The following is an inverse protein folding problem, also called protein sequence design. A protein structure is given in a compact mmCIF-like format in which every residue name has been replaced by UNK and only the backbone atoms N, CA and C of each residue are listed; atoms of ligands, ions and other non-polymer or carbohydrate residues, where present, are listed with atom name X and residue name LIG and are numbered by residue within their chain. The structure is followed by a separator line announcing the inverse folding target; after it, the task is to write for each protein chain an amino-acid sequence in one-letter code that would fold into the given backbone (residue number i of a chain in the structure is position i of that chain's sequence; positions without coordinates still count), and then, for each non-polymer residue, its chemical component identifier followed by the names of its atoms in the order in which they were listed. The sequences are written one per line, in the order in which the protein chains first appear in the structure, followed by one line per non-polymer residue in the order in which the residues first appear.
data_IF_391757307418
#
_entry.id   IF_391757307418
#
_cell.length_a   1.000
_cell.length_b   1.000
_cell.length_c   1.000
_cell.angle_alpha   90.00
_cell.angle_beta   90.00
_cell.angle_gamma   90.00
#
_symmetry.space_group_name_H-M   'P 1'
#
loop_
_entity.id
_entity.type
_entity.pdbx_description
1 polymer ?
#
# COMPACT_ATOMS: atom_id res chain seq x y z
N UNK A 1 50.27 20.72 8.21
CA UNK A 1 49.28 20.74 7.04
C UNK A 1 48.98 19.63 6.39
N UNK A 2 47.87 18.79 7.28
CA UNK A 2 47.98 17.32 6.86
C UNK A 2 46.26 17.13 6.09
N UNK A 3 47.18 16.94 5.34
CA UNK A 3 45.86 16.15 3.94
C UNK A 3 45.10 14.87 4.36
N UNK A 4 43.41 15.22 4.61
CA UNK A 4 42.98 14.57 4.94
C UNK A 4 42.73 13.64 4.08
N UNK A 5 42.95 12.45 2.73
CA UNK A 5 42.59 11.61 2.20
C UNK A 5 40.78 11.27 2.51
N UNK A 6 40.06 12.13 1.92
CA UNK A 6 38.48 11.57 1.60
C UNK A 6 38.38 10.54 0.54
N UNK A 7 37.82 9.11 1.03
CA UNK A 7 37.93 8.13 -0.12
C UNK A 7 36.33 8.93 -0.56
N UNK A 8 36.56 8.71 -1.57
CA UNK A 8 35.80 8.95 -2.92
C UNK A 8 35.47 7.29 -2.90
N UNK A 9 33.45 7.34 -2.28
CA UNK A 9 33.40 6.19 -3.10
C UNK A 9 32.63 6.11 -4.31
N UNK A 10 33.08 5.28 -5.20
CA UNK A 10 32.80 5.46 -6.77
C UNK A 10 31.80 5.09 -6.71
N UNK A 11 30.48 6.13 -6.94
CA UNK A 11 29.59 6.24 -7.38
C UNK A 11 29.52 5.75 -8.80
N UNK A 12 29.01 4.90 -9.18
CA UNK A 12 28.69 4.12 -10.93
C UNK A 12 28.16 5.08 -11.76
N UNK A 13 28.81 5.59 -12.86
CA UNK A 13 28.51 6.66 -13.96
C UNK A 13 26.96 6.58 -13.95
N UNK A 14 26.39 7.91 -13.77
CA UNK A 14 24.95 7.73 -13.92
C UNK A 14 24.65 6.87 -15.18
N UNK A 15 25.19 6.94 -16.29
CA UNK A 15 24.60 6.68 -17.62
C UNK A 15 24.44 4.43 -17.57
N UNK A 16 25.38 4.13 -16.77
CA UNK A 16 25.47 2.76 -16.26
C UNK A 16 23.91 2.20 -15.67
N UNK A 17 23.57 3.25 -14.56
CA UNK A 17 22.80 3.25 -13.28
C UNK A 17 21.26 3.16 -14.55
N UNK A 18 21.21 4.41 -15.52
CA UNK A 18 20.01 4.22 -16.45
C UNK A 18 19.63 3.32 -17.25
N UNK A 19 20.56 2.61 -17.93
CA UNK A 19 20.70 1.55 -18.49
C UNK A 19 20.25 0.32 -17.61
N UNK A 20 20.64 -0.41 -16.41
CA UNK A 20 19.97 -0.98 -15.47
C UNK A 20 18.51 -0.90 -15.53
N UNK A 21 17.96 0.46 -15.15
CA UNK A 21 16.25 0.89 -14.90
C UNK A 21 15.57 0.48 -16.03
N UNK A 22 16.06 0.86 -17.27
CA UNK A 22 15.72 0.25 -18.55
C UNK A 22 15.49 -1.02 -18.76
N UNK A 23 16.41 -2.06 -18.58
CA UNK A 23 16.30 -3.54 -18.75
C UNK A 23 15.27 -3.89 -17.36
N UNK A 24 15.85 -3.69 -16.51
CA UNK A 24 14.54 -3.75 -15.17
C UNK A 24 12.84 -3.38 -15.94
N UNK A 25 12.57 -2.46 -16.33
CA UNK A 25 11.39 -1.80 -17.15
C UNK A 25 11.63 -2.99 -18.00
N UNK A 26 12.06 -3.17 -18.74
CA UNK A 26 11.69 -4.26 -20.15
C UNK A 26 10.91 -5.51 -19.30
N UNK A 27 12.24 -6.22 -18.53
CA UNK A 27 11.86 -7.43 -17.80
C UNK A 27 10.21 -7.28 -17.44
N UNK A 28 9.69 -6.17 -16.47
CA UNK A 28 8.57 -5.50 -15.75
C UNK A 28 7.38 -5.57 -17.15
N UNK A 29 7.77 -5.57 -17.74
CA UNK A 29 6.29 -4.69 -19.32
C UNK A 29 6.30 -6.52 -19.59
N UNK A 30 7.12 -7.13 -19.69
CA UNK A 30 7.34 -8.53 -20.28
C UNK A 30 6.04 -9.36 -19.35
N UNK A 31 5.53 -9.09 -18.64
CA UNK A 31 4.36 -9.60 -17.59
C UNK A 31 3.99 -11.09 -18.31
N UNK A 32 3.82 -11.76 -19.25
CA UNK A 32 3.87 -13.17 -19.73
C UNK A 32 5.02 -13.76 -19.45
N UNK A 33 6.05 -13.82 -18.98
CA UNK A 33 6.99 -14.05 -18.57
C UNK A 33 7.47 -14.09 -17.02
N UNK A 34 6.92 -13.50 -16.14
CA UNK A 34 7.18 -13.33 -14.87
C UNK A 34 7.48 -14.61 -14.11
N UNK A 35 6.90 -15.74 -13.97
CA UNK A 35 7.12 -16.97 -13.87
C UNK A 35 8.16 -17.87 -14.64
N UNK A 36 8.49 -16.93 -15.87
CA UNK A 36 10.06 -17.97 -16.18
C UNK A 36 10.99 -16.84 -16.38
N UNK A 37 10.88 -15.66 -15.48
CA UNK A 37 12.02 -14.27 -15.70
C UNK A 37 12.98 -14.58 -14.32
N UNK A 38 13.98 -13.97 -14.02
CA UNK A 38 14.49 -13.66 -12.50
C UNK A 38 15.33 -12.25 -12.59
N UNK A 39 14.84 -11.16 -11.97
CA UNK A 39 14.99 -9.78 -11.66
C UNK A 39 16.21 -9.93 -11.16
N UNK A 40 17.45 -9.33 -11.65
CA UNK A 40 18.90 -9.16 -11.49
C UNK A 40 18.72 -7.76 -9.90
N UNK A 41 19.39 -8.72 -8.83
CA UNK A 41 19.72 -7.98 -7.61
C UNK A 41 20.08 -6.56 -7.68
N UNK A 42 20.70 -5.92 -8.47
CA UNK A 42 21.77 -4.95 -8.98
C UNK A 42 20.35 -3.72 -8.41
N UNK A 43 19.77 -3.83 -9.95
CA UNK A 43 18.84 -2.63 -10.08
C UNK A 43 17.78 -2.93 -8.91
N UNK A 44 17.45 -4.19 -8.65
CA UNK A 44 16.28 -3.42 -7.28
C UNK A 44 17.01 -2.61 -6.39
N UNK A 45 18.59 -3.00 -5.99
CA UNK A 45 18.97 -2.47 -5.41
C UNK A 45 18.97 -0.98 -5.61
N UNK A 46 19.25 -0.74 -6.61
CA UNK A 46 19.53 0.83 -7.03
C UNK A 46 18.49 1.51 -6.97
N UNK A 47 17.01 1.08 -7.17
CA UNK A 47 15.71 1.71 -7.12
C UNK A 47 15.47 2.39 -5.80
N UNK A 48 16.20 1.39 -4.63
CA UNK A 48 16.20 1.50 -3.49
C UNK A 48 17.15 2.58 -2.92
N UNK A 49 18.35 2.80 -3.53
CA UNK A 49 19.35 3.98 -3.17
C UNK A 49 18.49 4.98 -4.05
N UNK A 50 17.81 5.20 -5.23
CA UNK A 50 17.02 6.04 -5.08
C UNK A 50 16.22 6.80 -4.87
N UNK A 51 15.28 5.91 -3.88
CA UNK A 51 14.04 6.25 -3.36
C UNK A 51 14.42 7.04 -1.92
N UNK A 52 15.28 6.17 -1.30
CA UNK A 52 16.27 6.83 -0.17
C UNK A 52 17.37 8.34 -0.40
N UNK A 53 17.36 8.50 -1.80
CA UNK A 53 18.03 9.26 -1.92
C UNK A 53 17.48 10.71 -1.91
N UNK A 54 17.90 11.90 -1.15
CA UNK A 54 17.19 13.38 -1.07
C UNK A 54 17.71 13.96 -2.54
N UNK A 55 18.34 13.67 -3.40
CA UNK A 55 18.55 14.38 -4.70
C UNK A 55 17.21 14.31 -5.34
N UNK A 56 15.96 13.67 -4.89
CA UNK A 56 14.99 13.76 -5.59
C UNK A 56 14.15 14.01 -5.15
N UNK A 57 13.33 15.46 -5.41
CA UNK A 57 11.99 15.70 -4.50
C UNK A 57 10.77 15.21 -4.84
N UNK A 58 10.20 15.33 -3.99
CA UNK A 58 8.55 14.43 -4.04
C UNK A 58 7.78 14.73 -5.16
N UNK A 59 8.03 15.98 -6.06
CA UNK A 59 7.75 15.77 -7.78
C UNK A 59 8.44 14.99 -8.30
N UNK A 60 9.29 14.27 -8.42
CA UNK A 60 10.10 13.83 -9.23
C UNK A 60 10.55 12.23 -8.83
N UNK A 61 9.72 11.76 -7.54
CA UNK A 61 10.00 10.36 -7.21
C UNK A 61 8.98 9.44 -7.44
N UNK A 62 8.21 9.79 -7.99
CA UNK A 62 6.64 8.89 -8.61
C UNK A 62 7.24 8.27 -9.30
N UNK A 63 8.04 7.70 -10.54
CA UNK A 63 8.45 7.09 -11.49
C UNK A 63 9.35 6.23 -10.95
N UNK A 64 10.02 6.39 -9.65
CA UNK A 64 10.96 5.08 -9.03
C UNK A 64 9.86 4.32 -8.11
N UNK A 65 8.83 5.33 -7.40
CA UNK A 65 7.82 4.48 -6.97
C UNK A 65 7.05 3.22 -7.79
N UNK A 66 6.38 4.00 -9.00
CA UNK A 66 5.80 3.22 -10.49
C UNK A 66 6.95 1.93 -10.78
N UNK A 67 7.87 2.08 -11.12
CA UNK A 67 8.98 0.91 -11.12
C UNK A 67 8.63 -0.10 -10.06
N UNK A 68 9.01 0.71 -8.99
CA UNK A 68 8.43 -0.25 -7.86
C UNK A 68 7.51 -0.83 -7.86
N UNK A 69 5.80 -0.65 -7.96
CA UNK A 69 5.01 -0.93 -8.07
C UNK A 69 4.65 -2.36 -8.97
N UNK A 70 5.43 -2.27 -10.09
CA UNK A 70 5.64 -3.74 -11.19
C UNK A 70 6.43 -4.41 -10.29
N UNK A 71 7.66 -4.21 -9.93
CA UNK A 71 8.59 -5.34 -9.52
C UNK A 71 8.02 -5.75 -8.06
N UNK A 72 7.81 -5.65 -7.30
CA UNK A 72 6.40 -5.96 -6.35
C UNK A 72 5.72 -7.33 -6.39
N UNK A 73 5.16 -7.13 -7.75
CA UNK A 73 4.23 -8.26 -8.77
C UNK A 73 5.14 -9.48 -9.03
N UNK A 74 6.16 -8.98 -9.32
CA UNK A 74 7.29 -9.81 -10.16
C UNK A 74 7.52 -11.12 -8.59
N UNK A 75 7.17 -12.75 -9.22
CA UNK A 75 7.42 -13.38 -7.98
C UNK A 75 8.66 -13.51 -7.71
N UNK A 76 9.92 -13.31 -8.17
CA UNK A 76 11.18 -13.28 -7.67
C UNK A 76 11.26 -12.40 -6.48
N UNK A 77 10.91 -10.68 -7.52
CA UNK A 77 11.01 -10.22 -6.48
C UNK A 77 9.97 -9.93 -5.34
N UNK A 78 8.63 -10.41 -5.05
CA UNK A 78 7.99 -10.77 -3.88
C UNK A 78 8.18 -12.22 -3.45
N UNK A 79 9.14 -12.99 -3.72
CA UNK A 79 10.21 -13.23 -2.82
C UNK A 79 11.10 -12.96 -1.94
N UNK A 80 11.90 -11.87 -2.15
CA UNK A 80 12.76 -11.02 -1.45
C UNK A 80 11.96 -10.18 -0.84
N UNK A 81 11.57 -10.54 0.23
CA UNK A 81 10.94 -9.66 1.57
C UNK A 81 11.75 -8.62 2.13
N UNK A 82 12.94 -8.66 2.42
CA UNK A 82 13.66 -7.26 2.95
C UNK A 82 13.70 -6.14 1.65
N UNK A 83 13.78 -6.72 0.60
CA UNK A 83 13.40 -5.65 -0.91
C UNK A 83 12.35 -5.28 -0.50
N UNK A 84 11.31 -5.91 -0.70
CA UNK A 84 9.66 -5.09 -0.47
C UNK A 84 9.48 -4.51 0.66
N UNK A 85 9.79 -4.72 2.02
CA UNK A 85 9.73 -4.43 3.08
C UNK A 85 10.97 -2.97 2.97
N UNK A 86 11.60 -2.93 2.57
CA UNK A 86 13.00 -1.30 2.41
C UNK A 86 11.39 -0.57 1.44
N UNK A 87 11.62 -0.78 0.37
CA UNK A 87 10.40 -0.34 -0.76
C UNK A 87 8.80 0.17 -0.08
N UNK A 88 8.73 -0.65 0.60
CA UNK A 88 6.96 -0.11 1.09
C UNK A 88 7.47 0.80 2.44
N UNK A 89 8.64 0.71 2.99
CA UNK A 89 8.90 1.81 4.12
C UNK A 89 9.03 2.84 3.23
N UNK A 90 10.12 3.24 2.30
CA UNK A 90 10.17 4.22 1.75
C UNK A 90 8.69 4.81 0.94
N UNK A 91 7.76 4.28 0.57
CA UNK A 91 6.67 4.92 0.24
C UNK A 91 5.80 5.15 1.77
N UNK A 92 5.89 4.07 2.66
CA UNK A 92 5.16 4.97 3.69
C UNK A 92 6.17 6.47 4.14
N UNK A 93 7.19 6.85 4.43
CA UNK A 93 7.84 7.74 4.95
C UNK A 93 7.82 8.85 3.72
N UNK A 94 7.54 8.55 2.55
CA UNK A 94 7.21 9.57 1.48
C UNK A 94 5.83 10.29 1.89
N UNK A 95 4.71 9.08 2.26
CA UNK A 95 3.59 9.52 2.10
C UNK A 95 3.27 9.98 3.60
N UNK A 96 4.19 9.93 4.47
CA UNK A 96 4.06 10.75 5.97
C UNK A 96 4.24 11.89 5.70
N UNK A 97 5.18 12.70 4.98
CA UNK A 97 5.23 14.06 4.50
C UNK A 97 4.63 14.81 4.80
N UNK A 98 4.21 15.61 5.52
CA UNK A 98 3.35 16.53 5.61
C UNK A 98 3.07 17.47 4.25
N UNK A 99 3.88 17.95 3.55
CA UNK A 99 3.94 18.00 1.89
C UNK A 99 3.30 17.36 1.11
N UNK A 100 2.97 16.18 1.62
CA UNK A 100 2.93 14.95 1.05
C UNK A 100 0.86 15.41 1.35
N UNK A 101 0.18 16.24 0.84
CA UNK A 101 -1.03 15.89 1.30
C UNK A 101 -2.17 15.33 0.54
N UNK A 102 -3.76 14.68 0.59
CA UNK A 102 -4.54 14.31 0.47
C UNK A 102 -4.83 14.17 -1.05
N UNK A 103 -4.32 15.40 -1.99
CA UNK A 103 -4.71 15.90 -2.86
C UNK A 103 -3.17 15.48 -3.84
N UNK A 104 -1.87 15.18 -3.19
CA UNK A 104 -1.21 15.24 -3.70
C UNK A 104 -1.06 13.89 -4.71
N UNK A 105 -1.02 13.97 -6.32
CA UNK A 105 -1.53 12.88 -7.00
C UNK A 105 -0.49 11.96 -7.50
N UNK A 106 0.27 12.15 -8.09
CA UNK A 106 1.68 11.32 -8.69
C UNK A 106 2.05 10.65 -7.50
N UNK A 107 2.74 11.05 -6.56
CA UNK A 107 3.57 10.36 -5.21
C UNK A 107 2.18 9.64 -4.51
N UNK A 108 1.22 10.67 -4.14
CA UNK A 108 0.43 9.10 -3.27
C UNK A 108 0.10 8.14 -3.90
N UNK A 109 -0.64 8.45 -5.28
CA UNK A 109 -1.40 7.28 -6.07
C UNK A 109 -0.21 6.58 -6.13
N UNK A 110 1.21 6.83 -6.79
CA UNK A 110 1.90 5.36 -6.94
C UNK A 110 2.44 4.76 -6.01
N UNK A 111 2.84 5.69 -4.60
CA UNK A 111 2.76 5.24 -2.89
C UNK A 111 2.11 4.20 -2.55
N UNK A 112 0.49 4.27 -2.66
CA UNK A 112 -0.95 3.75 -2.59
C UNK A 112 -0.54 2.16 -3.15
N UNK A 113 -0.26 2.78 -4.60
CA UNK A 113 -0.21 1.09 -5.69
C UNK A 113 0.94 0.10 -5.70
N UNK A 114 1.96 0.93 -5.11
CA UNK A 114 3.21 0.22 -4.69
C UNK A 114 2.72 -0.44 -3.13
N UNK A 115 2.24 -0.06 -1.76
CA UNK A 115 1.57 -0.47 -0.86
C UNK A 115 0.46 -2.10 -1.66
N UNK A 116 -0.59 -1.43 -2.08
CA UNK A 116 -1.48 -2.29 -2.59
C UNK A 116 -1.28 -3.60 -3.34
N UNK A 117 0.00 -3.59 -3.98
CA UNK A 117 0.85 -4.91 -4.62
C UNK A 117 1.48 -5.40 -4.11
N UNK A 118 2.38 -4.34 -2.89
CA UNK A 118 2.76 -5.43 -2.26
C UNK A 118 2.17 -5.90 -1.28
N UNK A 119 1.17 -5.79 -0.30
CA UNK A 119 0.31 -6.36 0.35
C UNK A 119 -0.37 -7.83 -0.68
N UNK A 120 -0.78 -7.68 -1.59
CA UNK A 120 -1.47 -8.58 -1.98
C UNK A 120 0.43 -10.33 -2.50
N UNK A 121 1.34 -8.96 -3.34
CA UNK A 121 2.11 -10.29 -3.41
C UNK A 121 2.98 -10.72 -1.83
N UNK A 122 3.24 -9.66 -1.27
CA UNK A 122 4.08 -10.41 -0.11
C UNK A 122 3.71 -9.56 1.08
N UNK A 123 2.49 -9.27 2.11
CA UNK A 123 1.84 -8.78 2.86
C UNK A 123 2.31 -9.41 3.67
N UNK A 124 3.22 -10.48 4.29
CA UNK A 124 4.62 -10.41 5.66
C UNK A 124 6.11 -9.45 5.55
N UNK A 125 5.68 -9.24 4.31
CA UNK A 125 7.14 -7.79 4.23
C UNK A 125 6.56 -6.24 4.27
N UNK A 126 5.10 -6.38 4.53
CA UNK A 126 4.15 -4.86 4.87
C UNK A 126 4.35 -4.74 6.44
N UNK A 127 5.08 -3.61 7.46
CA UNK A 127 4.63 -3.17 8.07
C UNK A 127 3.41 -2.39 8.37
N UNK A 128 2.29 -3.80 9.44
CA UNK A 128 0.64 -3.02 9.49
C UNK A 128 1.10 -2.02 10.30
N UNK A 129 1.76 -1.38 10.80
CA UNK A 129 1.17 -0.35 11.60
C UNK A 129 1.89 0.91 11.07
N UNK A 130 2.66 0.80 10.43
CA UNK A 130 3.54 2.27 9.51
C UNK A 130 2.52 2.36 8.55
N UNK A 131 2.18 1.46 7.76
CA UNK A 131 1.19 1.58 6.39
C UNK A 131 -0.25 2.15 7.24
N UNK A 132 -0.59 1.64 8.12
CA UNK A 132 -1.95 2.40 8.53
C UNK A 132 -2.11 4.34 9.42
N UNK A 133 -0.57 4.27 9.62
CA UNK A 133 -0.31 5.76 10.15
C UNK A 133 0.12 6.33 8.47
N UNK A 134 0.73 6.07 7.52
CA UNK A 134 1.20 6.53 6.66
C UNK A 134 -0.27 7.00 5.59
N UNK A 135 -1.11 5.78 5.27
CA UNK A 135 -2.84 6.08 4.44
C UNK A 135 -3.54 6.98 5.44
N UNK A 136 -3.81 7.07 6.97
CA UNK A 136 -4.82 7.49 7.35
C UNK A 136 -5.37 8.45 6.69
N UNK A 137 -4.16 9.50 6.65
CA UNK A 137 -4.68 10.92 5.83
C UNK A 137 -5.51 11.36 4.52
N UNK A 138 -5.21 10.39 4.07
CA UNK A 138 -5.95 9.48 2.30
C UNK A 138 -7.32 9.46 2.77
N UNK A 139 -7.75 8.87 3.50
CA UNK A 139 -9.19 8.51 3.67
C UNK A 139 -10.38 9.63 3.38
N UNK A 140 -9.65 10.65 3.74
CA UNK A 140 -11.00 11.68 3.39
C UNK A 140 -10.18 12.63 1.92
N UNK A 141 -9.61 11.99 1.07
CA UNK A 141 -9.05 12.45 -0.34
C UNK A 141 -10.06 12.91 -1.04
N UNK A 142 -10.45 14.45 -2.17
CA UNK A 142 -10.82 14.83 -2.94
C UNK A 142 -10.91 14.02 -3.88
N UNK A 143 -9.80 12.99 -4.08
CA UNK A 143 -9.28 12.61 -5.31
C UNK A 143 -9.81 10.99 -5.27
N UNK A 144 -10.63 10.93 -6.35
CA UNK A 144 -11.46 9.36 -6.70
C UNK A 144 -10.03 8.17 -6.61
N UNK A 145 -9.21 8.82 -7.26
CA UNK A 145 -8.14 7.40 -8.05
C UNK A 145 -7.09 7.42 -6.43
N UNK A 146 -7.04 8.45 -6.01
CA UNK A 146 -6.72 7.73 -4.27
C UNK A 146 -7.30 7.36 -3.38
N UNK A 147 -8.45 7.81 -2.88
CA UNK A 147 -9.79 6.82 -2.40
C UNK A 147 -9.42 5.24 -2.76
N UNK A 148 -10.17 4.94 -4.22
CA UNK A 148 -9.79 3.99 -4.65
C UNK A 148 -8.71 3.05 -4.19
N UNK A 149 -7.68 3.34 -4.77
CA UNK A 149 -6.06 3.25 -4.18
C UNK A 149 -5.66 2.69 -2.61
N UNK A 150 -6.55 4.03 -1.94
CA UNK A 150 -6.96 3.46 -0.56
C UNK A 150 -7.74 2.11 -0.20
N UNK A 151 -8.63 2.20 -1.07
CA UNK A 151 -9.83 1.18 -0.41
C UNK A 151 -9.10 -0.61 -1.03
N UNK A 152 -7.95 -0.19 -2.26
CA UNK A 152 -7.66 -1.36 -2.59
C UNK A 152 -6.04 -1.88 -1.54
N UNK A 153 -5.53 -1.08 -0.89
CA UNK A 153 -4.53 -1.37 -0.01
C UNK A 153 -5.06 -2.05 1.76
N UNK A 154 -6.49 -1.30 1.61
CA UNK A 154 -7.21 -1.91 2.95
C UNK A 154 -7.61 -3.20 2.61
N UNK A 155 -8.40 -3.54 1.24
CA UNK A 155 -8.77 -4.78 0.89
C UNK A 155 -7.47 -5.75 0.74
N UNK A 156 -6.63 -5.28 0.15
CA UNK A 156 -5.32 -6.50 0.09
C UNK A 156 -4.91 -6.41 1.70
N UNK A 157 -4.18 -5.75 2.36
CA UNK A 157 -4.13 -5.79 3.79
C UNK A 157 -4.84 -7.31 4.89
N UNK A 158 -6.39 -7.15 4.58
CA UNK A 158 -7.39 -7.77 5.03
C UNK A 158 -6.96 -9.13 4.08
N UNK A 159 -7.36 -9.03 2.95
CA UNK A 159 -7.12 -10.62 2.51
C UNK A 159 -5.40 -11.00 2.81
N UNK A 160 -4.78 -10.41 2.76
CA UNK A 160 -3.06 -10.56 3.20
C UNK A 160 -3.01 -11.12 4.82
N UNK A 161 -3.85 -11.57 6.12
CA UNK A 161 -4.08 -11.39 7.37
C UNK A 161 -3.30 -13.21 7.30
N UNK A 162 -4.21 -14.20 6.48
CA UNK A 162 -4.18 -15.60 6.78
C UNK A 162 -2.60 -15.80 6.39
N UNK A 163 -1.50 -15.16 5.58
CA UNK A 163 -0.90 -15.29 5.39
C UNK A 163 0.54 -14.43 5.82
N UNK A 164 0.04 -13.74 7.42
CA UNK A 164 0.98 -12.62 8.38
C UNK A 164 1.53 -14.10 9.30
N UNK A 165 2.07 -13.85 10.22
CA UNK A 165 2.08 -14.31 11.58
C UNK A 165 0.92 -14.26 12.17
N UNK A 166 0.61 -14.49 13.35
CA UNK A 166 -0.57 -14.63 13.95
C UNK A 166 -0.55 -12.88 14.80
N UNK A 167 0.93 -12.77 15.41
CA UNK A 167 1.09 -11.41 15.79
C UNK A 167 0.57 -10.04 14.71
N UNK A 168 1.60 -10.80 13.49
CA UNK A 168 1.44 -9.89 12.28
C UNK A 168 -0.19 -9.39 11.87
N UNK A 169 -0.66 -10.77 12.09
CA UNK A 169 -2.36 -10.24 11.35
C UNK A 169 -3.26 -9.75 12.76
N UNK A 170 -3.00 -10.18 14.16
CA UNK A 170 -3.29 -8.70 15.09
C UNK A 170 -3.20 -8.00 15.07
N UNK A 171 -2.03 -7.01 14.98
CA UNK A 171 -1.60 -6.37 14.44
C UNK A 171 -2.21 -5.54 13.32
N UNK A 172 -2.22 -6.23 12.13
CA UNK A 172 -3.16 -5.52 10.90
C UNK A 172 -4.65 -5.37 10.75
N UNK A 173 -4.95 -6.59 11.60
CA UNK A 173 -6.35 -6.85 11.98
C UNK A 173 -6.54 -5.35 12.57
N UNK A 174 -6.18 -4.83 13.78
CA UNK A 174 -6.43 -3.27 14.76
C UNK A 174 -6.40 -2.80 14.04
N UNK A 175 -5.48 -2.38 13.16
CA UNK A 175 -4.82 -1.12 12.40
C UNK A 175 -6.31 -1.34 11.24
N UNK A 176 -6.64 -2.11 10.60
CA UNK A 176 -7.46 -2.13 9.18
C UNK A 176 -9.04 -1.52 10.40
N UNK A 177 -8.92 -2.32 11.00
CA UNK A 177 -10.69 -1.65 12.26
C UNK A 177 -10.56 -0.50 12.04
N UNK A 178 -9.61 0.19 12.77
CA UNK A 178 -8.72 1.96 12.88
C UNK A 178 -9.13 2.77 11.28
N UNK A 179 -8.55 2.50 10.83
CA UNK A 179 -8.36 2.52 9.60
C UNK A 179 -9.67 2.69 8.57
N UNK A 180 -10.32 1.31 8.59
CA UNK A 180 -11.50 1.03 7.86
C UNK A 180 -13.10 2.11 8.59
N UNK A 181 -12.86 2.08 10.13
CA UNK A 181 -13.82 2.95 10.64
C UNK A 181 -13.81 4.42 9.66
N UNK A 182 -12.61 4.70 9.64
CA UNK A 182 -12.20 5.99 9.64
C UNK A 182 -12.56 6.84 8.33
N UNK A 183 -12.16 5.57 7.21
CA UNK A 183 -12.64 5.41 5.73
C UNK A 183 -13.88 5.23 5.47
N UNK A 184 -14.75 4.58 6.63
CA UNK A 184 -16.17 4.76 6.59
C UNK A 184 -17.17 6.15 7.23
N UNK A 185 -17.01 6.73 7.62
CA UNK A 185 -17.30 7.80 8.30
C UNK A 185 -17.00 8.49 7.01
N UNK A 186 -16.31 8.59 6.28
CA UNK A 186 -15.89 9.56 4.71
C UNK A 186 -16.92 8.69 3.97
N UNK A 187 -17.39 7.66 3.78
CA UNK A 187 -17.98 6.80 2.64
C UNK A 187 -18.70 7.63 1.88
N UNK A 188 -19.46 8.58 2.48
CA UNK A 188 -20.17 9.13 1.30
C UNK A 188 -19.52 9.98 0.33
N UNK A 189 -17.88 10.15 0.29
CA UNK A 189 -17.18 10.59 -1.04
C UNK A 189 -16.31 9.31 -1.51
N UNK A 190 -16.81 8.16 -1.61
CA UNK A 190 -16.48 6.80 -1.89
C UNK A 190 -17.15 6.73 -3.51
N UNK A 191 -17.06 6.30 -4.43
CA UNK A 191 -17.76 5.40 -5.64
C UNK A 191 -17.94 3.99 -4.96
N UNK A 192 -19.22 3.70 -5.99
CA UNK A 192 -18.98 2.34 -5.51
C UNK A 192 -18.53 1.00 -5.17
N UNK A 193 -17.31 1.13 -6.16
CA UNK A 193 -16.24 0.31 -6.13
C UNK A 193 -15.23 0.23 -4.72
N UNK A 194 -15.05 1.63 -4.50
CA UNK A 194 -14.16 2.20 -3.48
C UNK A 194 -14.91 1.63 -1.97
N UNK A 195 -16.02 2.44 -1.78
CA UNK A 195 -17.16 1.78 -1.16
C UNK A 195 -17.11 0.52 -0.65
N UNK A 196 -17.23 -0.70 -1.81
CA UNK A 196 -17.63 -1.58 -1.63
C UNK A 196 -15.91 -2.54 -1.00
N UNK A 197 -14.41 -2.12 -1.55
CA UNK A 197 -13.48 -2.68 -1.04
C UNK A 197 -13.69 -2.12 0.42
N UNK A 198 -13.79 -1.24 0.62
CA UNK A 198 -13.23 -0.47 2.13
C UNK A 198 -14.50 -1.55 3.00
N UNK A 199 -15.48 -1.61 2.66
CA UNK A 199 -16.55 -2.56 3.24
C UNK A 199 -16.15 -4.33 3.64
N UNK A 200 -15.44 -4.46 2.35
CA UNK A 200 -14.64 -6.18 2.73
C UNK A 200 -13.59 -6.42 3.18
N UNK A 201 -12.92 -5.06 3.11
CA UNK A 201 -11.34 -4.83 4.23
C UNK A 201 -12.17 -5.10 5.64
N UNK A 202 -12.90 -4.19 5.96
CA UNK A 202 -13.67 -4.10 7.25
C UNK A 202 -14.53 -4.79 7.97
N UNK A 203 -15.27 -5.75 7.19
CA UNK A 203 -15.93 -7.13 7.43
C UNK A 203 -15.11 -8.03 7.46
N UNK A 204 -13.86 -8.17 6.67
CA UNK A 204 -12.73 -9.34 7.08
C UNK A 204 -11.93 -9.08 8.23
N UNK A 205 -12.04 -8.02 9.03
CA UNK A 205 -11.19 -7.39 10.00
C UNK A 205 -12.25 -8.00 10.90
N UNK A 206 -13.55 -7.22 11.14
CA UNK A 206 -14.36 -7.67 12.21
C UNK A 206 -14.67 -9.54 12.37
N UNK A 207 -14.54 -10.17 11.05
CA UNK A 207 -14.64 -11.31 10.99
C UNK A 207 -14.32 -12.69 12.19
N UNK A 208 -12.24 -12.02 12.19
CA UNK A 208 -11.33 -12.38 13.04
C UNK A 208 -11.24 -11.90 14.21
N UNK A 209 -11.89 -11.05 14.52
CA UNK A 209 -11.69 -9.83 15.90
C UNK A 209 -12.58 -10.51 16.85
N UNK A 210 -12.09 -9.75 18.58
CA UNK A 210 -12.56 -10.08 19.21
C UNK A 210 -14.12 -9.22 19.30
N UNK A 211 -14.89 -9.75 20.61
CA UNK A 211 -16.09 -8.68 20.46
C UNK A 211 -16.19 -6.92 21.26
N UNK A 212 -15.05 -7.08 21.98
CA UNK A 212 -14.54 -6.08 22.52
C UNK A 212 -13.76 -5.21 21.43
N UNK A 213 -13.37 -5.28 20.39
CA UNK A 213 -12.73 -4.73 19.24
C UNK A 213 -13.52 -4.47 18.26
N UNK A 214 -14.92 -4.94 18.74
CA UNK A 214 -15.68 -4.13 17.36
C UNK A 214 -17.23 -3.77 18.22
N UNK A 215 -17.04 -3.13 19.18
CA UNK A 215 -17.68 -2.22 19.69
C UNK A 215 -17.92 -0.82 19.10
N UNK A 216 -19.22 -0.54 18.64
CA UNK A 216 -19.56 0.60 17.39
C UNK A 216 -19.55 0.37 16.50
N UNK A 217 -19.09 -0.74 15.73
CA UNK A 217 -18.33 -1.32 14.51
C UNK A 217 -19.91 -0.68 13.47
N UNK A 218 -20.65 -1.29 13.88
CA UNK A 218 -22.48 -0.52 13.53
C UNK A 218 -22.52 0.77 13.24
N UNK A 219 -22.51 1.39 14.17
CA UNK A 219 -22.59 2.46 13.87
C UNK A 219 -21.80 3.43 12.64
N UNK A 220 -20.50 3.29 11.81
CA UNK A 220 -20.00 3.61 10.69
C UNK A 220 -20.71 3.36 9.59
N UNK A 221 -21.73 2.13 9.68
CA UNK A 221 -22.40 1.51 8.52
C UNK A 221 -23.83 2.32 8.09
N UNK A 222 -24.19 3.27 8.62
CA UNK A 222 -25.27 3.29 8.13
C UNK A 222 -25.42 4.52 7.03
N UNK A 223 -24.41 5.53 7.00
CA UNK A 223 -24.03 6.05 6.03
C UNK A 223 -23.95 5.35 4.18
N UNK A 224 -24.30 4.35 4.40
CA UNK A 224 -24.03 3.24 3.19
C UNK A 224 -25.44 2.98 2.52
N UNK A 225 -25.33 3.92 1.30
CA UNK A 225 -27.31 3.70 0.65
C UNK A 225 -27.09 2.84 -0.65
N UNK A 226 -27.60 2.35 -1.37
CA UNK A 226 -27.90 1.72 -2.72
C UNK A 226 -27.80 2.79 -3.41
N UNK A 227 -28.55 3.95 -3.53
CA UNK A 227 -28.77 5.04 -4.71
C UNK A 227 -26.45 5.39 -5.04
N UNK A 228 -26.23 5.43 -3.90
CA UNK A 228 -24.59 5.88 -4.20
C UNK A 228 -24.03 4.89 -4.28
N UNK A 229 -23.99 3.89 -3.53
CA UNK A 229 -22.86 2.95 -3.38
C UNK A 229 -23.09 2.01 -4.19
N UNK A 230 -24.51 1.69 -4.40
CA UNK A 230 -24.77 0.46 -5.22
C UNK A 230 -25.36 -0.62 -4.44
N UNK A 231 -26.09 -1.94 -5.00
CA UNK A 231 -26.60 -2.99 -4.36
C UNK A 231 -25.97 -3.70 -3.49
N UNK A 232 -24.20 -3.83 -4.56
CA UNK A 232 -23.63 -4.77 -3.44
C UNK A 232 -22.97 -4.39 -2.08
N UNK A 233 -23.08 -2.75 -2.07
CA UNK A 233 -22.18 -2.10 -1.08
C UNK A 233 -23.27 -2.52 0.29
N UNK A 234 -24.60 -2.30 -0.08
CA UNK A 234 -25.22 -2.80 0.94
C UNK A 234 -25.63 -4.24 0.94
N UNK A 235 -25.52 -4.89 0.49
CA UNK A 235 -25.44 -6.37 0.33
C UNK A 235 -24.02 -7.30 1.71
N UNK A 236 -23.33 -6.19 1.68
CA UNK A 236 -21.91 -6.18 2.43
C UNK A 236 -22.06 -5.78 3.50
N UNK A 237 -22.90 -4.50 3.82
CA UNK A 237 -23.51 -3.86 4.82
C UNK A 237 -24.49 -4.90 5.72
N UNK A 238 -25.14 -5.92 5.25
CA UNK A 238 -25.80 -6.88 6.02
C UNK A 238 -25.04 -7.95 5.96
N UNK A 239 -24.42 -8.44 5.66
CA UNK A 239 -23.38 -9.22 6.09
C UNK A 239 -22.32 -8.75 6.89
N UNK A 240 -22.27 -7.49 7.19
CA UNK A 240 -20.88 -7.26 8.97
C UNK A 240 -21.88 -7.17 9.73
N UNK A 241 -23.52 -6.92 9.53
CA UNK A 241 -24.22 -6.67 11.03
C UNK A 241 -24.88 -7.83 11.02
N UNK A 242 -25.00 -8.91 10.40
CA UNK A 242 -25.08 -10.54 10.50
C UNK A 242 -23.92 -11.03 11.48
N UNK A 243 -22.42 -10.46 11.03
CA UNK A 243 -21.37 -10.97 11.69
C UNK A 243 -21.55 -10.49 13.62
N UNK A 244 -21.51 -8.82 13.43
CA UNK A 244 -21.62 -8.31 14.57
C UNK A 244 -22.70 -8.86 15.99
N UNK A 245 -24.21 -9.16 15.19
CA UNK A 245 -24.76 -10.02 15.98
C UNK A 245 -24.29 -10.96 16.61
N UNK A 246 -23.45 -11.52 16.34
CA UNK A 246 -23.16 -13.15 16.30
C UNK A 246 -22.01 -12.88 17.70
N UNK A 247 -21.25 -11.65 17.78
CA UNK A 247 -20.42 -11.29 18.71
C UNK A 247 -20.82 -10.49 19.75
#
# INVERSE_FOLDING_TARGET
ISETAASHHDDPPRGTLLLGLNDLASVLLATSRYHASSLPPQPLQLLLTFLRSESWTDGEVFPLLDLCRFAVLHPDAAARLPWVRDATTEACLRLEKDAVGPADTPLALTALRLLGNALAAAPAAVDPRRFVQAVGKFTASPVRAVRLALATVLLNAAAGLPKMTEEGAREARAALLAAGKVALVQVGGYDAEAASRVLLAYGTAIHGAGGDEVVGAGEVLKDVDEGRHGKKAVEIVEDIRALLARK
#
